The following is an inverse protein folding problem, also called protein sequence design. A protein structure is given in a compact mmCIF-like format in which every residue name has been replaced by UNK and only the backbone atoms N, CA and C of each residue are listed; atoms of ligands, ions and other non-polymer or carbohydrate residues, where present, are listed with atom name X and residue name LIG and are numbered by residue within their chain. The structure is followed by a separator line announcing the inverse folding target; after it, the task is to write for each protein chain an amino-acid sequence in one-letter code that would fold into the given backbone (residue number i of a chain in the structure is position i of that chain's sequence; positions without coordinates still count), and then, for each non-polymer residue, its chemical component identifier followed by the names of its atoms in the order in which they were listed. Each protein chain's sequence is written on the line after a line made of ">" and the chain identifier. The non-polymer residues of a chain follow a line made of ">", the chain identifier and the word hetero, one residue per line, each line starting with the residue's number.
data_IF_686846866050
#
_entry.id   IF_686846866050
#
_cell.length_a   1.000
_cell.length_b   1.000
_cell.length_c   1.000
_cell.angle_alpha   90.00
_cell.angle_beta   90.00
_cell.angle_gamma   90.00
#
_symmetry.space_group_name_H-M   'P 1'
#
loop_
_entity.id
_entity.type
_entity.pdbx_description
1 polymer ?
#
# COMPACT_ATOMS: atom_id res chain seq x y z
N UNK A 1 55.61 32.35 15.87
CA UNK A 1 55.54 30.96 15.91
C UNK A 1 54.28 30.73 16.27
N UNK A 2 53.84 30.57 17.55
CA UNK A 2 52.26 29.63 17.86
C UNK A 2 51.09 29.85 17.23
N UNK A 3 51.21 30.96 17.01
CA UNK A 3 49.24 31.75 16.22
C UNK A 3 49.59 30.81 14.24
N UNK A 4 50.54 30.52 13.80
CA UNK A 4 50.60 29.63 12.82
C UNK A 4 50.39 28.01 13.05
N UNK A 5 50.88 27.95 13.81
CA UNK A 5 50.59 26.21 14.31
C UNK A 5 48.96 25.99 14.61
N UNK A 6 48.28 27.36 15.52
CA UNK A 6 47.09 27.04 16.08
C UNK A 6 46.20 27.17 14.82
N UNK A 7 46.50 27.87 14.07
CA UNK A 7 45.92 28.09 12.27
C UNK A 7 45.70 26.28 11.77
N UNK A 8 46.75 26.16 11.86
CA UNK A 8 46.91 24.93 10.59
C UNK A 8 46.02 24.12 11.82
N UNK A 9 46.38 23.88 13.43
CA UNK A 9 45.50 22.54 13.77
C UNK A 9 44.54 22.67 13.47
N UNK A 10 43.68 24.40 13.57
CA UNK A 10 41.78 24.26 13.60
C UNK A 10 41.45 23.67 12.14
N UNK A 11 42.52 24.32 11.49
CA UNK A 11 42.01 24.00 9.83
C UNK A 11 41.90 22.67 9.93
N UNK A 12 42.71 21.54 10.17
CA UNK A 12 42.82 19.97 10.62
C UNK A 12 41.66 19.84 11.18
N UNK A 13 41.20 20.24 12.39
CA UNK A 13 40.04 19.99 13.42
C UNK A 13 38.26 20.02 12.02
N UNK A 14 38.78 21.26 11.62
CA UNK A 14 37.53 21.26 10.90
C UNK A 14 37.23 20.19 9.75
N UNK A 15 38.25 19.98 8.59
CA UNK A 15 38.31 19.21 7.73
C UNK A 15 38.37 17.18 8.48
N UNK A 16 38.37 17.10 9.38
CA UNK A 16 38.50 15.99 10.23
C UNK A 16 36.71 15.95 10.81
N UNK A 17 36.34 16.80 11.48
CA UNK A 17 34.68 16.27 11.17
C UNK A 17 34.10 15.73 10.24
N UNK A 18 34.12 14.38 10.30
CA UNK A 18 33.46 13.55 9.58
C UNK A 18 31.76 13.87 9.41
N UNK A 19 31.08 14.77 8.13
CA UNK A 19 29.54 15.13 8.32
C UNK A 19 28.93 13.76 8.96
N UNK A 20 28.24 14.07 9.83
CA UNK A 20 27.44 13.35 10.83
C UNK A 20 26.50 12.39 9.61
N UNK A 21 27.16 10.76 9.51
CA UNK A 21 26.31 10.24 9.11
C UNK A 21 24.74 10.10 9.29
N UNK A 22 24.35 11.17 8.26
CA UNK A 22 22.68 10.93 8.01
C UNK A 22 22.17 9.85 7.76
N UNK A 23 21.51 8.69 9.10
CA UNK A 23 20.55 7.94 8.82
C UNK A 23 20.21 8.20 7.39
N UNK A 24 20.51 6.38 6.47
CA UNK A 24 19.95 6.54 5.29
C UNK A 24 18.45 6.21 5.69
N UNK A 25 17.51 6.92 5.00
CA UNK A 25 15.93 6.68 4.62
C UNK A 25 15.85 5.27 4.49
N UNK A 26 15.77 4.52 5.97
CA UNK A 26 15.49 2.98 5.15
C UNK A 26 14.05 3.40 4.68
N UNK A 27 13.43 2.38 3.52
CA UNK A 27 12.33 2.28 3.40
C UNK A 27 11.37 1.45 4.65
N UNK A 28 10.19 2.01 4.82
CA UNK A 28 9.69 1.47 6.18
C UNK A 28 9.56 -0.16 6.45
N UNK A 29 9.90 -0.88 5.40
CA UNK A 29 9.95 -2.46 5.54
C UNK A 29 11.54 -3.30 5.51
N UNK A 30 12.26 -1.88 5.59
CA UNK A 30 13.98 -2.27 5.16
C UNK A 30 14.51 -2.64 6.75
N UNK A 31 13.99 -3.14 7.71
CA UNK A 31 14.13 -3.18 9.31
C UNK A 31 14.18 -4.24 9.43
N UNK A 32 13.83 -5.33 8.61
CA UNK A 32 13.54 -6.80 9.07
C UNK A 32 12.01 -7.79 9.27
N UNK A 33 11.91 -8.52 8.95
CA UNK A 33 10.72 -9.42 9.04
C UNK A 33 9.98 -9.80 7.75
N UNK A 34 8.89 -10.48 7.77
CA UNK A 34 8.14 -10.80 5.97
C UNK A 34 6.88 -9.81 6.21
N UNK A 35 6.78 -9.16 5.05
CA UNK A 35 5.79 -8.24 5.17
C UNK A 35 3.95 -8.97 5.38
N UNK A 36 3.14 -8.49 5.88
CA UNK A 36 1.91 -9.35 5.85
C UNK A 36 1.31 -8.50 4.68
N UNK A 37 0.05 -8.80 3.82
CA UNK A 37 -0.79 -8.50 2.81
C UNK A 37 -1.29 -7.09 3.09
N UNK A 38 -1.27 -6.82 4.59
CA UNK A 38 -2.01 -5.72 5.08
C UNK A 38 -1.18 -4.27 4.94
N UNK A 39 0.34 -4.79 4.81
CA UNK A 39 1.11 -3.57 4.66
C UNK A 39 1.53 -3.49 3.57
N UNK A 40 1.92 -4.75 2.78
CA UNK A 40 2.12 -4.86 1.28
C UNK A 40 1.50 -5.11 0.10
N UNK A 41 0.42 -5.34 0.46
CA UNK A 41 -0.51 -4.93 -0.79
C UNK A 41 -1.04 -4.15 -1.78
N UNK A 42 -1.23 -4.29 -2.66
CA UNK A 42 -0.81 -2.71 -3.84
C UNK A 42 -1.87 -3.07 -4.69
N UNK A 43 -2.67 -2.50 -5.25
CA UNK A 43 -3.48 -2.11 -6.67
C UNK A 43 -4.42 -3.24 -6.29
N UNK A 44 -4.72 -3.58 -7.39
CA UNK A 44 -6.36 -4.68 -7.29
C UNK A 44 -6.23 -5.66 -6.38
N UNK A 45 -5.10 -6.27 -6.01
CA UNK A 45 -5.38 -7.14 -4.32
C UNK A 45 -5.68 -6.48 -3.24
N UNK A 46 -5.02 -5.03 -2.36
CA UNK A 46 -5.30 -4.59 -1.58
C UNK A 46 -7.11 -3.95 -1.87
N UNK A 47 -7.45 -3.38 -2.97
CA UNK A 47 -8.83 -3.22 -3.27
C UNK A 47 -10.03 -4.33 -2.91
N UNK A 48 -9.38 -5.35 -3.47
CA UNK A 48 -10.13 -6.79 -2.99
C UNK A 48 -10.35 -7.10 -1.88
N UNK A 49 -9.14 -7.45 -0.71
CA UNK A 49 -8.87 -7.23 0.55
C UNK A 49 -9.58 -6.47 1.22
N UNK A 50 -9.37 -5.10 0.94
CA UNK A 50 -10.69 -4.08 1.39
C UNK A 50 -11.83 -4.29 1.65
N UNK A 51 -12.48 -4.02 0.22
CA UNK A 51 -13.50 -4.36 0.43
C UNK A 51 -14.52 -5.85 0.72
N UNK A 52 -13.31 -6.88 0.22
CA UNK A 52 -14.13 -8.03 1.24
C UNK A 52 -14.03 -7.82 2.95
N UNK A 53 -13.38 -7.39 3.63
CA UNK A 53 -13.34 -6.45 4.71
C UNK A 53 -14.53 -5.89 5.19
N UNK A 54 -15.16 -5.67 4.20
CA UNK A 54 -16.30 -4.47 3.69
C UNK A 54 -17.42 -5.23 4.01
N UNK A 55 -17.57 -6.42 3.62
CA UNK A 55 -18.44 -7.48 3.06
C UNK A 55 -18.83 -7.29 1.67
N UNK A 56 -18.32 -6.33 1.19
CA UNK A 56 -18.39 -6.04 -0.32
C UNK A 56 -17.43 -6.88 -1.93
N UNK A 57 -18.39 -6.89 -2.63
CA UNK A 57 -17.90 -8.10 -3.87
C UNK A 57 -17.88 -7.34 -4.78
N UNK A 58 -17.30 -6.05 -5.39
CA UNK A 58 -17.25 -5.64 -6.61
C UNK A 58 -16.26 -6.21 -7.61
N UNK A 59 -15.76 -7.24 -6.85
CA UNK A 59 -15.02 -7.87 -8.26
C UNK A 59 -15.73 -9.14 -8.59
N UNK A 60 -16.95 -9.50 -8.24
CA UNK A 60 -17.93 -11.23 -8.51
C UNK A 60 -16.92 -11.67 -8.20
N UNK A 61 -16.20 -12.22 -6.92
CA UNK A 61 -15.61 -13.50 -6.68
C UNK A 61 -16.38 -14.25 -5.88
N UNK A 62 -17.73 -13.80 -5.78
CA UNK A 62 -18.56 -14.75 -4.53
C UNK A 62 -19.79 -15.29 -5.58
N UNK A 63 -20.47 -16.24 -5.31
CA UNK A 63 -21.86 -16.10 -5.85
C UNK A 63 -22.33 -15.43 -5.21
N UNK A 64 -23.15 -14.94 -6.74
CA UNK A 64 -24.43 -13.83 -6.08
C UNK A 64 -25.72 -14.51 -5.10
N UNK A 65 -26.31 -13.37 -4.70
CA UNK A 65 -27.67 -13.48 -4.39
C UNK A 65 -28.65 -13.67 -4.64
N UNK A 66 -29.34 -15.15 -4.08
CA UNK A 66 -30.70 -15.72 -5.29
C UNK A 66 -32.01 -14.90 -4.44
N UNK A 67 -32.85 -14.04 -5.25
CA UNK A 67 -34.66 -13.40 -4.72
C UNK A 67 -34.70 -14.89 -5.61
N UNK A 68 -36.51 -14.37 -5.59
CA UNK A 68 -38.07 -15.18 -5.56
C UNK A 68 -37.60 -15.01 -7.69
N UNK A 69 -37.57 -14.10 -8.15
CA UNK A 69 -37.63 -13.69 -9.38
C UNK A 69 -38.42 -13.59 -10.05
N UNK A 70 -39.46 -13.19 -8.98
CA UNK A 70 -40.98 -12.94 -9.10
C UNK A 70 -40.72 -11.34 -10.07
N UNK A 71 -41.72 -11.07 -10.56
CA UNK A 71 -41.92 -9.34 -10.78
C UNK A 71 -41.75 -8.37 -10.12
N UNK A 72 -42.65 -8.85 -8.44
CA UNK A 72 -42.93 -7.79 -7.55
C UNK A 72 -41.09 -8.14 -6.51
N UNK A 73 -40.56 -9.02 -6.59
CA UNK A 73 -39.00 -9.31 -6.00
C UNK A 73 -38.33 -9.92 -7.00
N UNK A 74 -37.53 -9.48 -8.26
CA UNK A 74 -37.33 -9.69 -9.06
C UNK A 74 -35.29 -10.02 -8.53
N UNK A 75 -35.10 -10.82 -9.00
CA UNK A 75 -33.00 -10.94 -8.87
C UNK A 75 -32.62 -9.52 -9.40
N UNK A 76 -31.49 -9.05 -8.64
CA UNK A 76 -30.55 -7.84 -8.52
C UNK A 76 -29.20 -8.17 -9.49
N UNK A 77 -29.25 -7.22 -10.62
CA UNK A 77 -27.80 -7.66 -11.01
C UNK A 77 -27.00 -6.34 -11.37
N UNK A 78 -26.40 -6.50 -10.55
CA UNK A 78 -25.60 -5.03 -10.29
C UNK A 78 -24.54 -4.91 -11.72
N UNK A 79 -24.46 -4.16 -12.14
CA UNK A 79 -23.75 -3.67 -13.41
C UNK A 79 -23.14 -2.29 -13.75
N UNK A 80 -21.65 -2.66 -14.03
CA UNK A 80 -20.80 -0.93 -14.60
C UNK A 80 -21.27 -0.24 -15.19
N UNK A 81 -21.91 -0.56 -16.29
CA UNK A 81 -22.62 -0.25 -17.72
C UNK A 81 -24.65 -0.26 -17.78
N UNK A 82 -24.67 0.04 -18.44
CA UNK A 82 -26.30 -0.29 -19.13
C UNK A 82 -26.98 -1.57 -19.29
N UNK A 83 -25.75 -2.20 -19.76
CA UNK A 83 -26.42 -3.89 -19.91
C UNK A 83 -25.39 -5.08 -19.75
N UNK A 84 -25.79 -6.04 -19.01
CA UNK A 84 -24.85 -7.22 -18.53
C UNK A 84 -25.63 -8.46 -19.18
N UNK A 85 -24.72 -9.35 -19.46
CA UNK A 85 -25.10 -10.84 -19.51
C UNK A 85 -25.30 -11.79 -18.60
N UNK A 86 -26.63 -12.37 -18.52
CA UNK A 86 -26.93 -12.84 -17.31
C UNK A 86 -27.55 -14.77 -17.75
N UNK A 87 -26.34 -15.32 -17.27
CA UNK A 87 -26.24 -17.00 -17.42
C UNK A 87 -27.87 -17.69 -16.49
N UNK A 88 -28.97 -18.24 -16.92
CA UNK A 88 -30.18 -19.12 -16.22
C UNK A 88 -29.76 -20.11 -16.66
N UNK A 89 -29.61 -20.75 -15.24
CA UNK A 89 -29.87 -22.23 -15.20
C UNK A 89 -31.30 -22.75 -15.12
#
# INVERSE_FOLDING_TARGET
>A
MAARLLLRSAFRAATTCRAARVPALTRSMAAGGIPTDEEQATGLERTIMEAMKKGEDPYNMLKPKWYSGTKDDPNIVPSVTNKRIVGCI
#
